data_IF_440592905068
#
_entry.id   IF_440592905068
#
_cell.length_a   1.000
_cell.length_b   1.000
_cell.length_c   1.000
_cell.angle_alpha   90.00
_cell.angle_beta   90.00
_cell.angle_gamma   90.00
#
_symmetry.space_group_name_H-M   'P 1'
#
loop_
_entity.id
_entity.type
_entity.pdbx_description
1 polymer ?
#
# COMPACT_ATOMS: atom_id res chain seq x y z
N UNK A 1 -24.34 -7.08 -4.70
CA UNK A 1 -24.46 -6.31 -6.14
C UNK A 1 -23.03 -4.94 -6.10
N UNK A 2 -22.73 -4.76 -5.36
CA UNK A 2 -21.35 -3.06 -5.32
C UNK A 2 -20.73 -3.73 -5.83
N UNK A 3 -20.07 -4.75 -5.98
CA UNK A 3 -18.82 -5.36 -6.51
C UNK A 3 -19.11 -5.47 -8.09
N UNK A 4 -20.22 -6.13 -8.22
CA UNK A 4 -20.56 -6.27 -9.86
C UNK A 4 -20.61 -5.25 -10.91
N UNK A 5 -21.26 -4.29 -10.07
CA UNK A 5 -21.62 -2.87 -10.32
C UNK A 5 -20.48 -1.93 -10.64
N UNK A 6 -19.35 -2.08 -9.55
CA UNK A 6 -17.95 -1.00 -9.94
C UNK A 6 -17.56 -2.09 -10.68
N UNK A 7 -17.21 -3.18 -10.75
CA UNK A 7 -16.16 -3.89 -12.11
C UNK A 7 -17.17 -3.23 -13.26
N UNK A 8 -18.02 -3.92 -13.27
CA UNK A 8 -19.03 -3.47 -14.69
C UNK A 8 -18.51 -1.86 -15.20
N UNK A 9 -18.97 -0.71 -14.49
CA UNK A 9 -18.32 0.61 -14.76
C UNK A 9 -17.31 1.00 -14.51
N UNK A 10 -15.96 0.15 -14.03
CA UNK A 10 -14.80 -0.17 -14.37
C UNK A 10 -14.60 0.16 -16.09
N UNK A 11 -14.73 -1.27 -16.64
CA UNK A 11 -14.54 -1.35 -17.71
C UNK A 11 -15.66 -0.79 -18.72
N UNK A 12 -17.09 -0.04 -18.20
CA UNK A 12 -17.52 0.23 -19.44
C UNK A 12 -17.03 2.01 -19.67
N UNK A 13 -16.69 2.57 -18.58
CA UNK A 13 -16.38 4.12 -18.35
C UNK A 13 -14.97 4.15 -18.68
N UNK A 14 -14.08 3.21 -18.56
CA UNK A 14 -12.62 3.17 -18.79
C UNK A 14 -12.11 4.08 -18.24
N UNK A 15 -13.01 4.69 -16.84
CA UNK A 15 -12.01 5.67 -15.96
C UNK A 15 -11.15 4.83 -14.90
N UNK A 16 -10.03 5.17 -14.68
CA UNK A 16 -9.10 5.09 -13.82
C UNK A 16 -9.37 4.35 -12.58
N UNK A 17 -10.13 5.98 -11.70
CA UNK A 17 -10.62 5.82 -10.31
C UNK A 17 -11.34 4.63 -10.13
N UNK A 18 -12.54 3.76 -11.16
CA UNK A 18 -13.21 2.73 -10.93
C UNK A 18 -12.49 2.02 -10.60
N UNK A 19 -10.97 1.65 -10.86
CA UNK A 19 -10.17 0.47 -10.36
C UNK A 19 -9.91 1.07 -9.24
N UNK A 20 -9.93 1.88 -8.41
CA UNK A 20 -9.33 2.16 -7.09
C UNK A 20 -10.82 1.53 -6.25
N UNK A 21 -12.18 2.25 -6.53
CA UNK A 21 -13.58 2.08 -6.16
C UNK A 21 -13.58 0.03 -6.47
N UNK A 22 -13.57 -0.43 -7.53
CA UNK A 22 -13.61 -1.78 -7.14
C UNK A 22 -12.89 -2.78 -6.49
N UNK A 23 -11.60 -2.14 -6.38
CA UNK A 23 -10.58 -2.78 -5.20
C UNK A 23 -11.20 -2.66 -4.10
N UNK A 24 -11.16 -1.67 -3.14
CA UNK A 24 -12.33 -1.53 -2.30
C UNK A 24 -13.38 -2.57 -1.98
N UNK A 25 -14.37 -1.81 -2.93
CA UNK A 25 -15.30 -2.74 -2.95
C UNK A 25 -15.02 -4.37 -2.55
N UNK A 26 -14.02 -4.85 -3.57
CA UNK A 26 -13.43 -6.34 -3.67
C UNK A 26 -13.36 -6.68 -1.76
N UNK A 27 -12.48 -5.76 -1.59
CA UNK A 27 -11.79 -5.81 0.08
C UNK A 27 -12.94 -6.11 0.73
N UNK A 28 -14.08 -5.16 0.84
CA UNK A 28 -15.35 -4.55 1.58
C UNK A 28 -16.22 -5.95 1.59
N UNK A 29 -16.25 -6.55 0.21
CA UNK A 29 -17.55 -7.54 -0.05
C UNK A 29 -17.01 -9.22 0.88
N UNK A 30 -15.14 -9.34 0.55
CA UNK A 30 -14.30 -9.87 1.17
C UNK A 30 -14.36 -10.22 2.69
N UNK A 31 -14.35 -9.12 3.20
CA UNK A 31 -14.39 -8.97 4.55
C UNK A 31 -16.16 -9.09 5.34
N UNK A 32 -17.25 -8.96 4.77
CA UNK A 32 -18.62 -9.53 4.69
C UNK A 32 -18.81 -10.64 4.59
N UNK A 33 -18.41 -11.75 3.59
CA UNK A 33 -18.42 -12.71 3.48
C UNK A 33 -17.53 -13.22 4.87
N UNK A 34 -16.07 -12.81 4.81
CA UNK A 34 -15.57 -14.04 6.53
C UNK A 34 -16.37 -13.59 7.60
N UNK A 35 -16.35 -12.33 7.67
CA UNK A 35 -17.50 -12.00 8.82
C UNK A 35 -18.95 -13.12 9.07
N UNK A 36 -19.88 -12.96 8.33
CA UNK A 36 -21.26 -14.03 7.96
C UNK A 36 -20.69 -15.27 7.76
N UNK A 37 -19.49 -15.66 7.73
CA UNK A 37 -18.50 -17.27 7.65
C UNK A 37 -18.26 -17.71 8.73
N UNK A 38 -17.96 -16.57 9.68
CA UNK A 38 -17.68 -16.82 11.28
C UNK A 38 -16.07 -16.99 10.74
N UNK A 39 -15.77 -16.84 9.97
CA UNK A 39 -14.09 -17.08 9.69
C UNK A 39 -13.22 -16.00 10.59
N UNK A 40 -12.48 -17.24 11.32
CA UNK A 40 -11.46 -15.63 12.13
C UNK A 40 -10.17 -15.70 11.51
N UNK A 41 -10.37 -14.94 10.51
CA UNK A 41 -9.45 -14.50 9.75
C UNK A 41 -8.66 -13.36 10.27
N UNK A 42 -7.14 -13.46 10.50
CA UNK A 42 -6.93 -11.98 10.40
C UNK A 42 -6.73 -11.01 9.27
N UNK A 43 -7.31 -9.76 9.56
CA UNK A 43 -7.78 -8.12 8.98
C UNK A 43 -6.43 -8.16 7.91
N UNK A 44 -5.38 -8.13 8.23
CA UNK A 44 -4.30 -7.75 7.81
C UNK A 44 -3.83 -8.56 6.63
N UNK A 45 -3.68 -10.34 6.77
CA UNK A 45 -3.60 -11.23 6.26
C UNK A 45 -4.53 -11.28 5.32
N UNK A 46 -5.89 -11.27 5.24
CA UNK A 46 -6.89 -10.96 4.36
C UNK A 46 -6.65 -9.96 3.03
N UNK A 47 -6.63 -8.64 3.76
CA UNK A 47 -6.07 -7.58 2.86
C UNK A 47 -4.97 -7.45 2.08
N UNK A 48 -3.74 -8.30 2.24
CA UNK A 48 -2.42 -8.43 2.15
C UNK A 48 -3.21 -9.92 1.23
N UNK A 49 -3.80 -10.82 0.86
CA UNK A 49 -4.34 -11.81 -0.08
C UNK A 49 -4.93 -11.37 -1.26
N UNK A 50 -5.97 -10.51 -0.77
CA UNK A 50 -6.51 -9.82 -1.54
C UNK A 50 -5.78 -8.51 -2.67
N UNK A 51 -5.02 -7.72 -1.50
CA UNK A 51 -4.23 -7.24 -2.82
C UNK A 51 -2.97 -7.62 -3.39
N UNK A 52 -2.46 -8.78 -2.97
CA UNK A 52 -2.11 -9.31 -4.02
C UNK A 52 -2.18 -10.37 -5.15
N UNK A 53 -3.94 -10.51 -4.74
CA UNK A 53 -4.85 -11.51 -5.94
C UNK A 53 -4.87 -10.28 -7.03
N UNK A 54 -5.20 -9.14 -6.50
CA UNK A 54 -5.71 -7.69 -7.79
C UNK A 54 -4.36 -7.64 -7.94
N UNK A 55 -3.24 -7.43 -7.82
CA UNK A 55 -2.62 -7.08 -8.09
C UNK A 55 -1.84 -8.00 -9.31
N UNK A 56 -1.99 -9.31 -9.12
CA UNK A 56 -2.16 -10.55 -10.11
C UNK A 56 -2.19 -10.75 -11.22
N UNK A 57 -3.67 -10.37 -10.52
CA UNK A 57 -4.39 -10.49 -11.75
C UNK A 57 -5.02 -9.38 -13.05
N UNK A 58 -4.54 -8.55 -12.51
CA UNK A 58 -4.11 -6.88 -12.90
C UNK A 58 -2.90 -7.13 -14.03
N UNK A 59 -2.12 -7.66 -13.84
CA UNK A 59 -0.60 -8.03 -14.34
C UNK A 59 -0.96 -8.88 -15.47
N UNK A 60 -1.79 -10.11 -15.28
CA UNK A 60 -2.65 -11.16 -16.57
C UNK A 60 -3.07 -10.14 -17.39
N UNK A 61 -3.77 -9.54 -16.97
CA UNK A 61 -5.47 -9.04 -17.84
C UNK A 61 -4.31 -7.62 -18.62
N UNK A 62 -3.65 -6.97 -17.87
CA UNK A 62 -2.60 -6.09 -19.34
C UNK A 62 -1.80 -6.95 -19.70
N UNK A 63 -1.43 -8.23 -20.04
CA UNK A 63 -0.90 -8.51 -20.91
C UNK A 63 -1.58 -9.03 -21.54
N UNK A 64 -2.51 -9.38 -21.53
CA UNK A 64 -4.20 -9.63 -22.51
C UNK A 64 -4.47 -9.06 -23.17
N UNK A 65 -4.32 -7.32 -22.89
CA UNK A 65 -5.25 -6.54 -23.59
C UNK A 65 -4.45 -5.47 -24.22
N UNK A 66 -5.08 -5.02 -25.55
CA UNK A 66 -4.18 -3.92 -26.70
C UNK A 66 -5.16 -2.99 -26.57
N UNK A 67 -4.11 -1.59 -26.46
CA UNK A 67 -4.82 -0.16 -25.96
C UNK A 67 -4.74 -0.08 -24.85
N UNK A 68 -4.36 1.20 -25.20
CA UNK A 68 -3.64 2.46 -24.09
C UNK A 68 -4.81 2.94 -23.30
N UNK A 69 -5.68 3.01 -22.92
CA UNK A 69 -6.96 3.22 -22.31
C UNK A 69 -6.70 1.67 -21.66
N UNK A 70 -6.89 1.05 -21.62
CA UNK A 70 -7.29 -0.11 -20.98
C UNK A 70 -6.20 -0.83 -20.40
N UNK A 71 -5.15 -0.54 -20.82
CA UNK A 71 -3.32 -0.88 -20.21
C UNK A 71 -3.66 0.23 -19.10
N UNK A 72 -3.88 1.03 -19.03
CA UNK A 72 -3.77 2.31 -18.15
C UNK A 72 -5.12 1.58 -16.82
N UNK A 73 -6.13 1.34 -17.23
CA UNK A 73 -6.88 0.82 -16.06
C UNK A 73 -6.57 0.05 -15.16
N UNK A 74 -5.72 -1.41 -15.84
CA UNK A 74 -5.15 -2.09 -15.21
C UNK A 74 -4.12 -2.08 -14.52
N UNK A 75 -3.03 -0.84 -15.09
CA UNK A 75 -2.26 -0.23 -14.10
C UNK A 75 -2.41 0.63 -12.98
N UNK A 76 -4.18 0.95 -12.49
CA UNK A 76 -4.50 1.36 -11.52
C UNK A 76 -5.18 0.53 -10.69
N UNK A 77 -5.46 -1.33 -11.46
CA UNK A 77 -5.41 -1.88 -10.72
C UNK A 77 -4.32 -2.62 -9.68
N UNK A 78 -3.52 -2.68 -10.65
CA UNK A 78 -2.03 -3.23 -9.87
C UNK A 78 -1.10 -2.45 -8.80
N UNK A 79 -1.86 -1.06 -8.81
CA UNK A 79 -1.68 -0.16 -8.41
C UNK A 79 -2.00 0.37 -6.85
N UNK A 80 -3.26 0.05 -7.04
CA UNK A 80 -4.19 -0.19 -6.01
C UNK A 80 -3.98 -1.76 -5.25
N UNK A 81 -3.84 -2.82 -5.97
CA UNK A 81 -3.81 -3.97 -5.07
C UNK A 81 -2.00 -4.11 -4.31
N UNK A 82 -1.02 -3.46 -5.02
CA UNK A 82 0.04 -3.72 -4.23
C UNK A 82 0.03 -2.63 -3.64
N UNK A 83 -0.89 -1.44 -3.25
CA UNK A 83 -1.26 -0.43 -2.00
C UNK A 83 -1.70 -1.48 -0.83
N UNK A 84 -3.10 -2.17 -1.26
CA UNK A 84 -3.60 -2.65 -0.31
C UNK A 84 -2.59 -3.88 0.48
N UNK A 85 -1.64 -4.19 -0.45
CA UNK A 85 -0.86 -5.16 0.11
C UNK A 85 0.14 -4.58 1.13
N UNK A 86 1.00 -3.71 0.63
CA UNK A 86 1.66 -2.45 1.05
C UNK A 86 1.21 -2.33 2.31
N UNK A 87 0.18 -1.65 2.51
CA UNK A 87 -0.43 -1.39 3.84
C UNK A 87 -0.72 -2.20 4.88
N UNK A 88 -1.11 -3.33 4.66
CA UNK A 88 -1.56 -4.70 5.06
C UNK A 88 -0.17 -4.98 5.87
N UNK A 89 0.61 -4.96 5.00
CA UNK A 89 1.82 -5.59 5.85
C UNK A 89 2.74 -4.70 6.71
N UNK A 90 2.57 -3.08 6.26
CA UNK A 90 3.00 -2.49 7.42
C UNK A 90 1.85 -2.71 8.48
N UNK A 91 0.58 -2.61 8.59
CA UNK A 91 -0.55 -2.50 9.67
C UNK A 91 0.09 -3.64 10.45
N UNK A 92 0.45 -4.88 9.87
CA UNK A 92 0.99 -6.35 10.48
C UNK A 92 2.23 -5.68 11.16
N UNK A 93 3.59 -5.23 10.56
CA UNK A 93 4.74 -5.15 10.96
C UNK A 93 4.76 -4.15 12.33
N UNK A 94 3.83 -2.68 12.27
CA UNK A 94 3.16 -2.28 13.16
C UNK A 94 2.98 -2.56 14.37
N UNK A 95 2.24 -3.82 14.59
CA UNK A 95 1.61 -4.01 15.40
C UNK A 95 2.29 -4.45 16.76
N UNK A 96 3.97 -4.89 16.88
CA UNK A 96 4.86 -4.85 17.90
C UNK A 96 4.92 -3.59 18.36
N UNK A 97 4.85 -2.13 17.85
CA UNK A 97 4.68 -0.80 18.61
C UNK A 97 4.19 -0.78 19.66
N UNK A 98 3.10 -1.42 19.79
CA UNK A 98 2.19 -1.49 21.02
C UNK A 98 2.68 -1.79 21.84
N UNK A 99 3.18 -3.16 22.06
CA UNK A 99 3.70 -4.33 22.79
C UNK A 99 5.02 -4.37 23.06
N UNK A 100 5.85 -3.40 22.60
CA UNK A 100 7.37 -3.33 22.76
C UNK A 100 8.04 -3.94 21.33
N UNK A 101 8.95 -2.90 21.39
CA UNK A 101 9.44 -3.18 19.43
C UNK A 101 10.57 -4.46 19.35
N UNK A 102 10.04 -5.22 18.93
CA UNK A 102 11.12 -6.32 18.70
C UNK A 102 12.04 -6.35 17.38
N UNK A 103 13.37 -6.19 17.85
CA UNK A 103 14.52 -5.73 16.72
C UNK A 103 14.21 -6.30 15.14
N UNK A 104 13.72 -7.37 15.20
CA UNK A 104 13.67 -8.19 13.97
C UNK A 104 12.97 -8.18 13.21
N UNK A 105 11.49 -7.74 13.52
CA UNK A 105 10.19 -6.97 13.25
C UNK A 105 9.89 -5.57 12.47
N UNK A 106 10.91 -4.96 13.22
CA UNK A 106 11.81 -3.16 13.25
C UNK A 106 12.32 -3.12 11.71
N UNK A 107 13.72 -4.35 11.94
CA UNK A 107 14.51 -4.63 10.70
C UNK A 107 13.38 -4.87 9.10
N UNK A 108 12.74 -5.73 9.35
CA UNK A 108 11.75 -6.42 8.49
C UNK A 108 10.96 -5.42 8.17
N UNK A 109 10.32 -4.18 8.84
CA UNK A 109 9.64 -3.37 8.23
C UNK A 109 10.28 -2.29 7.48
N UNK A 110 11.36 -1.83 7.96
CA UNK A 110 12.39 -1.14 7.23
C UNK A 110 13.00 -1.50 5.97
N UNK A 111 13.19 -2.67 5.91
CA UNK A 111 13.69 -3.49 4.28
C UNK A 111 12.40 -3.89 3.37
N UNK A 112 11.18 -4.17 3.91
CA UNK A 112 10.13 -4.24 3.15
C UNK A 112 9.70 -2.84 3.09
N UNK A 113 9.55 -1.69 3.17
CA UNK A 113 9.21 -0.42 3.06
C UNK A 113 10.43 0.08 1.50
N UNK A 114 11.54 -0.23 2.07
CA UNK A 114 13.11 -0.16 1.47
C UNK A 114 12.84 -0.36 -0.48
N UNK A 115 12.46 -1.82 -0.11
CA UNK A 115 12.55 -2.89 -0.86
C UNK A 115 11.11 -2.59 -2.24
N UNK A 116 9.78 -2.21 -1.05
CA UNK A 116 8.97 -1.53 -1.98
C UNK A 116 9.12 -0.64 -2.75
N UNK A 117 9.57 1.16 -2.12
CA UNK A 117 9.88 2.27 -2.56
C UNK A 117 10.55 1.66 -3.90
N UNK A 118 11.61 0.88 -4.28
CA UNK A 118 12.67 1.00 -4.66
C UNK A 118 11.85 -0.03 -6.01
N UNK A 119 11.26 -1.22 -5.66
CA UNK A 119 10.39 -1.97 -7.10
C UNK A 119 9.32 -1.02 -7.23
N UNK A 120 8.62 0.09 -6.91
CA UNK A 120 7.98 0.83 -7.32
C UNK A 120 8.24 1.84 -7.87
N UNK A 121 9.55 2.29 -7.76
CA UNK A 121 10.30 3.24 -9.09
C UNK A 121 10.71 2.66 -10.15
N UNK A 122 10.87 0.73 -9.95
CA UNK A 122 11.34 0.33 -11.91
C UNK A 122 9.98 0.16 -12.16
N UNK A 123 8.96 0.62 -11.83
CA UNK A 123 7.58 0.60 -12.29
C UNK A 123 7.39 1.81 -12.76
N UNK A 124 8.08 3.10 -12.54
CA UNK A 124 7.56 3.98 -13.01
C UNK A 124 6.21 4.73 -11.65
N UNK A 125 5.70 3.89 -10.87
CA UNK A 125 4.56 4.08 -10.25
C UNK A 125 4.88 4.84 -8.62
N UNK A 126 4.91 6.66 -9.45
CA UNK A 126 5.03 7.51 -8.33
C UNK A 126 4.44 7.25 -6.88
N UNK A 127 3.53 6.97 -6.98
CA UNK A 127 2.34 7.00 -5.80
C UNK A 127 2.97 5.72 -4.64
N UNK A 128 3.30 4.83 -5.58
CA UNK A 128 3.83 3.69 -5.12
C UNK A 128 5.39 3.63 -3.93
N UNK A 129 5.75 4.58 -4.36
CA UNK A 129 7.00 5.10 -4.06
C UNK A 129 7.08 6.01 -2.62
N UNK A 130 6.26 6.96 -3.16
CA UNK A 130 5.60 7.90 -1.86
C UNK A 130 4.87 7.12 -0.73
N UNK A 131 4.32 5.91 -0.79
CA UNK A 131 4.04 5.12 -0.08
C UNK A 131 4.56 4.27 1.08
N UNK A 132 6.14 3.90 0.53
CA UNK A 132 6.89 3.45 0.74
C UNK A 132 7.67 4.12 1.92
N UNK A 133 8.11 5.13 0.59
CA UNK A 133 8.91 6.29 1.62
C UNK A 133 7.72 6.72 3.25
N UNK A 134 6.53 6.73 3.03
CA UNK A 134 5.90 6.90 4.04
C UNK A 134 6.06 5.89 5.16
N UNK A 135 6.18 4.64 4.70
CA UNK A 135 6.09 3.72 5.58
C UNK A 135 7.20 3.45 6.08
N UNK A 136 8.64 3.65 5.67
CA UNK A 136 9.93 4.18 6.49
C UNK A 136 10.04 5.16 6.98
N UNK A 137 9.78 6.17 6.62
CA UNK A 137 9.63 6.76 8.00
C UNK A 137 8.81 7.08 9.23
N UNK A 138 7.18 6.44 8.70
CA UNK A 138 6.58 6.11 10.04
C UNK A 138 7.45 5.09 10.94
N UNK A 139 7.99 3.78 10.56
CA UNK A 139 8.29 3.03 10.97
C UNK A 139 10.06 3.98 11.60
N UNK A 140 10.97 4.55 11.15
CA UNK A 140 11.92 5.37 11.47
C UNK A 140 11.21 6.32 12.55
N UNK A 141 9.97 6.75 12.65
CA UNK A 141 9.31 7.91 13.50
C UNK A 141 9.02 7.07 15.01
N UNK A 142 8.77 5.56 14.45
CA UNK A 142 8.42 4.99 15.68
C UNK A 142 9.60 4.32 16.59
N UNK A 143 10.76 3.77 15.64
CA UNK A 143 12.07 3.61 16.53
C UNK A 143 12.63 4.55 17.25
N UNK A 144 12.59 6.07 16.71
CA UNK A 144 12.91 7.49 17.37
C UNK A 144 12.57 7.50 18.76
N UNK A 145 11.45 7.22 18.95
CA UNK A 145 10.66 7.29 19.81
C UNK A 145 10.41 6.94 21.17
N UNK A 146 10.93 5.27 20.47
CA UNK A 146 11.41 3.69 21.17
C UNK A 146 12.49 4.33 21.56
N UNK A 147 13.73 4.31 21.02
CA UNK A 147 15.12 4.31 21.62
C UNK A 147 15.90 5.19 21.75
N UNK A 148 15.34 6.73 21.59
CA UNK A 148 15.98 8.40 21.33
C UNK A 148 15.50 8.54 22.88
N UNK A 149 15.98 9.10 24.39
CA UNK A 149 15.17 9.45 25.16
C UNK A 149 14.87 11.06 24.68
N UNK A 150 14.02 11.91 25.33
CA UNK A 150 13.27 13.25 24.78
C UNK A 150 14.78 14.13 25.44
N UNK A 151 14.66 15.37 24.68
CA UNK A 151 14.10 15.93 23.06
C UNK A 151 14.80 15.07 21.97
N UNK A 152 15.86 14.17 21.90
CA UNK A 152 16.50 13.50 21.03
C UNK A 152 15.16 12.88 19.97
N UNK A 153 14.48 12.22 20.29
CA UNK A 153 13.62 11.28 19.44
C UNK A 153 12.74 12.34 18.48
N UNK A 154 12.12 13.09 19.56
CA UNK A 154 11.22 14.59 19.12
C UNK A 154 12.07 15.55 17.41
N UNK A 155 13.41 15.37 18.29
CA UNK A 155 14.26 16.46 16.92
C UNK A 155 14.51 15.29 15.71
N UNK A 156 14.50 13.54 16.17
CA UNK A 156 14.67 12.95 14.54
C UNK A 156 13.35 12.54 14.05
N UNK A 157 12.16 12.86 14.76
CA UNK A 157 11.01 12.62 14.10
C UNK A 157 10.73 14.17 13.09
N UNK A 158 11.07 14.55 13.71
CA UNK A 158 11.05 16.44 12.73
C UNK A 158 11.66 16.27 11.62
N UNK A 159 12.90 15.78 11.64
CA UNK A 159 14.10 15.57 10.52
C UNK A 159 13.31 14.55 9.68
N UNK A 160 13.33 13.26 9.70
CA UNK A 160 12.53 12.45 9.54
C UNK A 160 11.21 13.30 8.49
N UNK A 161 10.10 14.21 8.85
CA UNK A 161 9.15 14.58 8.36
C UNK A 161 9.71 15.42 7.48
N UNK A 162 11.00 16.13 7.59
CA UNK A 162 11.23 17.23 6.72
C UNK A 162 11.97 16.46 5.44
N UNK A 163 12.65 15.39 6.01
CA UNK A 163 13.19 14.41 4.55
C UNK A 163 12.18 14.10 3.56
N UNK A 164 11.14 13.57 3.91
CA UNK A 164 10.02 13.31 3.46
C UNK A 164 9.34 14.46 2.84
N UNK A 165 8.98 15.54 3.04
CA UNK A 165 8.19 16.53 2.83
C UNK A 165 9.41 16.76 1.63
N UNK A 166 10.81 17.27 1.71
CA UNK A 166 11.60 17.57 0.65
C UNK A 166 11.69 16.73 -0.68
N UNK A 167 11.46 15.33 -0.57
CA UNK A 167 11.39 13.71 -1.19
C UNK A 167 10.68 14.23 -2.06
N UNK A 168 9.57 14.57 -1.37
CA UNK A 168 8.25 14.61 -2.29
C UNK A 168 8.11 15.74 -2.75
N UNK A 169 8.14 17.31 -2.51
CA UNK A 169 8.43 18.29 -3.14
C UNK A 169 9.77 18.22 -4.84
N UNK A 170 10.73 17.01 -4.38
CA UNK A 170 11.26 16.82 -5.29
C UNK A 170 10.81 15.98 -6.43
N UNK A 171 9.91 15.37 -6.06
CA UNK A 171 9.10 13.85 -6.71
C UNK A 171 8.26 14.87 -8.17
N UNK A 172 7.42 16.01 -7.34
CA UNK A 172 6.42 16.33 -7.82
C UNK A 172 6.85 17.30 -8.53
N UNK A 173 8.58 18.04 -8.87
CA UNK A 173 8.90 18.96 -9.40
C UNK A 173 9.25 18.15 -11.10
N UNK A 174 9.53 16.61 -11.02
CA UNK A 174 10.28 16.18 -12.35
C UNK A 174 9.18 16.08 -13.40
N UNK A 175 7.51 17.06 -13.66
CA UNK A 175 6.98 16.95 -14.36
C UNK A 175 6.86 17.81 -15.40
#
# INVERSE_FOLDING_TARGET
MGLAVSAALSVHTKEPLMAEVTTVALWQTALTVCRLAHWNVKLSALSAMIGAAAAAAALVARKRSSGVKVCRIWDEFFASGVALFGGSVNFWLSGPYAQGVFPWKAASALLFNAAFAMAAGKFGQRGLVLLGAIGLAFHLCCLADFYLPSPYGSLAIILIGAGVLILSIRTSKGR
#
